data_IF_363153193224
#
_entry.id   IF_363153193224
#
_cell.length_a   1.000
_cell.length_b   1.000
_cell.length_c   1.000
_cell.angle_alpha   90.00
_cell.angle_beta   90.00
_cell.angle_gamma   90.00
#
_symmetry.space_group_name_H-M   'P 1'
#
loop_
_entity.id
_entity.type
_entity.pdbx_description
1 polymer ?
#
# COMPACT_ATOMS: atom_id res chain seq x y z
N UNK A 1 22.02 28.64 -65.46
CA UNK A 1 21.72 28.32 -64.12
C UNK A 1 21.00 27.31 -63.99
N UNK A 2 21.51 26.28 -63.44
CA UNK A 2 21.10 25.36 -62.08
C UNK A 2 19.70 24.81 -62.14
N UNK A 3 19.05 23.38 -61.32
CA UNK A 3 19.87 22.40 -60.82
C UNK A 3 19.09 21.36 -61.55
N UNK A 4 19.98 20.32 -61.51
CA UNK A 4 19.26 18.69 -61.21
C UNK A 4 18.05 18.15 -61.16
N UNK A 5 17.77 16.94 -61.96
CA UNK A 5 18.26 15.36 -62.05
C UNK A 5 17.34 15.15 -60.72
N UNK A 6 16.78 14.31 -60.73
CA UNK A 6 16.38 13.28 -60.01
C UNK A 6 15.67 12.05 -60.89
N UNK A 7 16.46 11.27 -60.73
CA UNK A 7 16.13 9.61 -61.41
C UNK A 7 14.69 8.72 -61.61
N UNK A 8 14.51 8.64 -62.20
CA UNK A 8 13.22 7.34 -62.59
C UNK A 8 14.14 6.12 -62.94
N UNK A 9 13.65 5.79 -61.84
CA UNK A 9 14.03 4.14 -61.61
C UNK A 9 12.91 2.76 -61.51
N UNK A 10 12.61 2.28 -62.82
CA UNK A 10 11.19 1.31 -62.79
C UNK A 10 12.45 0.02 -62.27
N UNK A 11 12.05 -0.83 -61.12
CA UNK A 11 12.32 -2.06 -61.14
C UNK A 11 11.07 -2.83 -60.71
N UNK A 12 11.29 -4.47 -61.45
CA UNK A 12 10.33 -5.28 -61.91
C UNK A 12 9.48 -5.94 -60.69
N UNK A 13 8.39 -6.73 -61.01
CA UNK A 13 8.04 -7.47 -60.49
C UNK A 13 8.28 -9.18 -60.56
N UNK A 14 9.14 -9.65 -59.76
CA UNK A 14 9.13 -10.58 -59.49
C UNK A 14 8.55 -11.58 -58.44
N UNK A 15 7.64 -12.92 -59.12
CA UNK A 15 6.95 -13.45 -57.96
C UNK A 15 7.76 -14.43 -57.66
N UNK A 16 7.83 -15.33 -56.63
CA UNK A 16 7.87 -16.87 -55.91
C UNK A 16 7.61 -16.50 -54.36
N UNK A 17 7.15 -17.42 -54.23
CA UNK A 17 6.75 -18.04 -52.74
C UNK A 17 7.41 -18.29 -51.67
N UNK A 18 7.63 -17.48 -50.63
CA UNK A 18 8.62 -17.93 -49.52
C UNK A 18 8.43 -16.80 -48.14
N UNK A 19 7.21 -17.55 -47.41
CA UNK A 19 6.66 -17.49 -45.89
C UNK A 19 7.69 -16.18 -45.09
N UNK A 20 7.38 -15.12 -45.38
CA UNK A 20 7.99 -14.38 -43.98
C UNK A 20 6.55 -13.48 -43.43
N UNK A 21 6.43 -13.48 -42.32
CA UNK A 21 6.30 -12.81 -41.02
C UNK A 21 5.59 -11.37 -40.98
N UNK A 22 4.01 -11.50 -40.87
CA UNK A 22 3.30 -9.75 -40.62
C UNK A 22 3.60 -9.29 -39.32
N UNK A 23 4.87 -8.52 -39.71
CA UNK A 23 5.09 -7.48 -38.65
C UNK A 23 4.48 -6.27 -38.63
N UNK A 24 3.56 -5.57 -37.83
CA UNK A 24 2.80 -4.62 -37.43
C UNK A 24 1.27 -4.74 -37.98
N UNK A 25 1.26 -5.45 -37.41
CA UNK A 25 -0.41 -5.27 -36.10
C UNK A 25 -0.29 -4.28 -35.10
N UNK A 26 -0.87 -3.54 -34.26
CA UNK A 26 -0.56 -2.83 -33.16
C UNK A 26 -0.65 -3.90 -31.97
N UNK A 27 0.57 -4.09 -31.26
CA UNK A 27 0.53 -4.39 -29.73
C UNK A 27 -0.85 -3.82 -29.40
N UNK A 28 -1.59 -3.86 -28.96
CA UNK A 28 -2.81 -3.54 -27.71
C UNK A 28 -1.98 -3.62 -27.10
N UNK A 29 -1.20 -2.24 -26.08
CA UNK A 29 -0.23 -2.25 -25.02
C UNK A 29 -1.76 -2.10 -24.03
N UNK A 30 -2.41 -3.64 -23.52
CA UNK A 30 -3.14 -3.62 -22.52
C UNK A 30 -2.51 -2.42 -21.49
N UNK A 31 -2.84 -1.48 -21.25
CA UNK A 31 -2.92 -0.21 -20.19
C UNK A 31 -3.43 -0.94 -18.53
N UNK A 32 -2.97 -2.55 -18.85
CA UNK A 32 -3.25 -3.47 -17.58
C UNK A 32 -2.27 -3.51 -16.30
N UNK A 33 -1.43 -2.43 -16.27
CA UNK A 33 0.09 -2.72 -15.31
C UNK A 33 -0.12 -2.01 -13.21
N UNK A 34 -1.49 -1.27 -13.86
CA UNK A 34 -2.08 -1.13 -12.36
C UNK A 34 -2.70 -1.68 -11.81
N UNK A 35 -4.13 -2.48 -11.93
CA UNK A 35 -4.58 -3.38 -10.66
C UNK A 35 -3.80 -4.63 -10.14
N UNK A 36 -2.76 -5.03 -10.81
CA UNK A 36 -2.77 -6.43 -10.44
C UNK A 36 -1.47 -5.84 -9.24
N UNK A 37 -0.58 -5.19 -9.12
CA UNK A 37 -0.26 -4.94 -8.17
C UNK A 37 -0.27 -4.18 -6.83
N UNK A 38 -1.51 -3.45 -6.69
CA UNK A 38 -2.19 -3.32 -5.32
C UNK A 38 -3.01 -4.31 -4.87
N UNK A 39 -3.36 -5.39 -5.70
CA UNK A 39 -3.83 -6.86 -4.84
C UNK A 39 -3.07 -7.56 -4.52
N UNK A 40 -1.75 -8.01 -5.50
CA UNK A 40 -0.34 -8.20 -3.91
C UNK A 40 0.35 -7.75 -2.97
N UNK A 41 -0.11 -6.67 -3.34
CA UNK A 41 0.33 -5.52 -1.91
C UNK A 41 -0.58 -5.76 -0.79
N UNK A 42 -1.84 -5.69 -0.96
CA UNK A 42 -2.87 -6.38 -0.13
C UNK A 42 -2.91 -7.28 0.04
N UNK A 43 -2.71 -8.51 -0.30
CA UNK A 43 -1.74 -9.99 0.36
C UNK A 43 -0.65 -9.96 0.57
N UNK A 44 0.16 -9.43 0.56
CA UNK A 44 1.49 -9.30 1.25
C UNK A 44 0.70 -8.47 2.95
N UNK A 45 0.40 -7.71 2.87
CA UNK A 45 -0.06 -7.10 3.68
C UNK A 45 -0.72 -7.55 4.99
N UNK A 46 -2.15 -8.53 4.13
CA UNK A 46 -2.88 -9.40 5.08
C UNK A 46 -1.91 -10.50 5.96
N UNK A 47 -0.82 -11.25 5.16
CA UNK A 47 -0.24 -11.79 5.42
C UNK A 47 0.85 -11.82 6.65
N UNK A 48 1.41 -10.38 6.23
CA UNK A 48 2.37 -9.50 7.58
C UNK A 48 1.11 -9.53 8.86
N UNK A 49 -0.09 -9.07 8.89
CA UNK A 49 -0.96 -9.02 9.91
C UNK A 49 -0.89 -9.78 10.52
N UNK A 50 -1.20 -11.33 9.71
CA UNK A 50 -1.56 -12.59 10.33
C UNK A 50 -0.27 -12.84 11.19
N UNK A 51 0.23 -13.12 10.59
CA UNK A 51 1.76 -13.86 11.33
C UNK A 51 2.42 -12.87 12.25
N UNK A 52 2.28 -11.29 12.59
CA UNK A 52 2.30 -10.64 13.32
C UNK A 52 1.02 -11.06 14.50
N UNK A 53 0.01 -11.10 13.95
CA UNK A 53 -1.15 -11.60 15.00
C UNK A 53 -0.73 -13.40 15.75
N UNK A 54 -0.54 -13.64 15.05
CA UNK A 54 0.32 -14.84 16.06
C UNK A 54 1.70 -14.88 16.43
N UNK A 55 2.72 -13.92 16.10
CA UNK A 55 3.75 -13.71 17.24
C UNK A 55 3.11 -13.09 18.56
N UNK A 56 2.19 -11.99 18.36
CA UNK A 56 2.02 -11.59 19.18
C UNK A 56 0.75 -12.37 20.36
N UNK A 57 0.36 -13.38 19.68
CA UNK A 57 -0.21 -14.26 20.39
C UNK A 57 0.42 -15.42 21.47
N UNK A 58 1.88 -15.45 20.88
CA UNK A 58 3.00 -16.28 21.55
C UNK A 58 3.43 -16.10 22.82
N UNK A 59 3.51 -14.36 22.22
CA UNK A 59 4.08 -13.58 23.68
C UNK A 59 3.60 -12.94 24.74
N UNK A 60 4.46 -13.49 25.63
CA UNK A 60 3.80 -12.54 27.22
C UNK A 60 4.07 -11.63 27.29
N UNK A 61 3.14 -10.39 27.27
CA UNK A 61 3.09 -8.88 28.16
C UNK A 61 3.62 -8.46 29.03
N UNK A 62 4.50 -9.92 29.97
CA UNK A 62 5.02 -9.74 31.16
C UNK A 62 6.25 -9.00 31.46
N UNK A 63 6.72 -8.99 30.16
CA UNK A 63 8.19 -9.10 29.74
C UNK A 63 8.03 -7.32 29.31
N UNK A 64 9.09 -6.64 30.13
CA UNK A 64 9.05 -5.30 29.60
C UNK A 64 9.31 -4.57 28.45
N UNK A 65 10.22 -5.41 27.61
CA UNK A 65 10.76 -5.07 26.18
C UNK A 65 9.97 -5.11 25.34
N UNK A 66 9.04 -6.67 25.87
CA UNK A 66 7.88 -6.67 24.64
C UNK A 66 6.42 -5.64 24.93
N UNK A 67 6.40 -4.98 26.00
CA UNK A 67 5.43 -3.56 26.36
C UNK A 67 5.89 -2.59 25.77
N UNK A 68 7.07 -2.47 25.93
CA UNK A 68 7.88 -1.14 24.98
C UNK A 68 7.66 -0.95 23.60
N UNK A 69 8.18 -2.23 22.91
CA UNK A 69 7.68 -2.64 21.68
C UNK A 69 6.03 -2.43 21.27
N UNK A 70 5.39 -3.05 21.94
CA UNK A 70 3.95 -2.55 22.34
C UNK A 70 3.35 -1.22 21.61
N UNK A 71 3.89 -0.33 22.85
CA UNK A 71 3.79 0.67 23.21
C UNK A 71 4.51 1.78 21.92
N UNK A 72 5.51 1.51 21.76
CA UNK A 72 6.16 1.96 20.63
C UNK A 72 5.67 1.94 18.88
N UNK A 73 5.41 0.53 18.59
CA UNK A 73 4.60 0.29 17.24
C UNK A 73 3.38 0.55 17.31
N UNK A 74 2.69 0.82 18.25
CA UNK A 74 1.28 1.52 18.04
C UNK A 74 1.20 3.20 18.23
N UNK A 75 2.94 3.99 19.14
CA UNK A 75 2.53 5.43 18.53
C UNK A 75 2.99 5.46 17.54
N UNK A 76 4.18 5.13 17.02
CA UNK A 76 4.27 5.24 15.88
C UNK A 76 3.21 5.08 14.84
N UNK A 77 2.48 3.71 14.88
CA UNK A 77 0.93 3.77 13.78
C UNK A 77 0.48 4.51 13.51
N UNK A 78 0.22 5.44 14.82
CA UNK A 78 -0.42 6.01 15.21
C UNK A 78 0.07 7.92 14.08
N UNK A 79 1.22 7.73 14.80
CA UNK A 79 2.08 9.25 14.30
C UNK A 79 1.66 8.82 12.80
N UNK A 80 2.25 7.82 12.11
CA UNK A 80 2.01 7.81 10.94
C UNK A 80 0.77 7.85 9.71
N UNK A 81 -0.11 7.82 10.59
CA UNK A 81 -1.62 7.60 10.16
C UNK A 81 -1.95 8.97 10.03
N UNK A 82 -1.51 9.67 11.02
CA UNK A 82 -2.22 10.92 11.41
C UNK A 82 -0.88 11.73 9.91
N UNK A 83 0.38 11.33 10.26
CA UNK A 83 0.69 12.20 9.36
C UNK A 83 0.05 11.70 7.69
N UNK A 84 -0.34 10.76 7.48
CA UNK A 84 -0.59 10.42 6.23
C UNK A 84 -2.22 11.39 5.74
N UNK A 85 -3.23 11.09 6.78
CA UNK A 85 -3.99 11.92 7.02
C UNK A 85 -4.29 13.48 6.53
N UNK A 86 -3.37 13.91 7.43
CA UNK A 86 -2.73 15.75 6.69
C UNK A 86 -2.10 15.71 5.46
N UNK A 87 -1.09 14.85 5.17
CA UNK A 87 -0.62 15.02 3.77
C UNK A 87 -1.43 14.64 2.81
N UNK A 88 -2.60 13.90 2.53
CA UNK A 88 -3.24 13.25 1.57
C UNK A 88 -4.67 14.25 1.77
N UNK A 89 -4.76 14.51 2.90
CA UNK A 89 -5.68 15.94 2.99
C UNK A 89 -5.14 17.54 2.31
N UNK A 90 -4.31 17.42 2.31
CA UNK A 90 -3.83 19.10 1.89
C UNK A 90 -3.32 18.36 0.06
N UNK A 91 -2.91 17.21 -0.35
CA UNK A 91 -2.72 17.27 -1.21
C UNK A 91 -3.89 16.74 -2.05
N UNK A 92 -5.23 16.13 -2.13
CA UNK A 92 -6.26 16.27 -2.18
C UNK A 92 -7.00 17.13 -2.59
N UNK A 93 -7.16 18.25 -1.68
CA UNK A 93 -7.59 19.62 -1.95
C UNK A 93 -7.23 20.87 -2.68
N UNK A 94 -5.47 20.44 -2.99
CA UNK A 94 -4.67 20.70 -3.80
C UNK A 94 -4.86 20.53 -5.27
N UNK A 95 -4.47 19.37 -5.79
CA UNK A 95 -4.36 18.50 -6.90
C UNK A 95 -5.45 17.77 -7.47
N UNK A 96 -6.07 17.54 -6.13
CA UNK A 96 -7.44 16.53 -6.81
C UNK A 96 -8.73 16.41 -6.11
N UNK A 97 -9.60 17.48 -5.85
CA UNK A 97 -10.46 17.97 -5.16
C UNK A 97 -12.00 16.78 -5.53
N UNK A 98 -11.51 16.24 -7.01
CA UNK A 98 -12.60 14.95 -7.25
C UNK A 98 -12.33 13.96 -6.11
N UNK A 99 -11.55 13.69 -5.54
CA UNK A 99 -11.22 12.49 -4.85
C UNK A 99 -11.73 12.82 -3.12
N UNK A 100 -12.07 13.97 -3.10
CA UNK A 100 -12.94 14.48 -1.46
C UNK A 100 -13.74 13.77 -0.96
N UNK A 101 -14.68 13.18 -1.51
CA UNK A 101 -15.58 12.72 -1.11
C UNK A 101 -15.12 10.98 -0.78
N UNK A 102 -14.37 10.15 -1.59
CA UNK A 102 -13.50 8.96 -1.50
C UNK A 102 -12.49 8.96 -0.22
N UNK A 103 -11.72 10.10 0.21
CA UNK A 103 -10.48 10.21 1.17
C UNK A 103 -11.37 10.56 2.13
N UNK A 104 -12.49 11.61 2.02
CA UNK A 104 -13.32 11.94 3.78
C UNK A 104 -13.86 10.33 4.12
N UNK A 105 -14.52 9.71 3.18
CA UNK A 105 -15.25 8.56 3.93
C UNK A 105 -13.90 7.38 4.27
N UNK A 106 -12.83 7.29 3.60
CA UNK A 106 -11.59 6.55 4.02
C UNK A 106 -11.17 7.25 5.68
N UNK A 107 -11.22 8.92 5.06
CA UNK A 107 -10.37 9.16 6.70
C UNK A 107 -11.75 8.67 7.54
N UNK A 108 -12.78 9.14 7.60
CA UNK A 108 -13.89 9.44 8.67
C UNK A 108 -13.55 7.61 9.58
N UNK A 109 -13.77 6.62 8.59
CA UNK A 109 -13.74 5.25 8.98
C UNK A 109 -12.36 4.57 9.83
N UNK A 110 -11.27 5.57 9.33
CA UNK A 110 -10.02 5.30 10.04
C UNK A 110 -10.10 6.24 11.14
N UNK A 111 -10.71 7.18 11.48
CA UNK A 111 -10.53 8.43 12.13
C UNK A 111 -11.35 7.25 13.70
N UNK A 112 -12.12 6.86 13.50
CA UNK A 112 -13.12 6.19 14.28
C UNK A 112 -12.23 4.97 15.08
N UNK A 113 -11.66 4.29 14.14
CA UNK A 113 -10.42 3.20 14.61
C UNK A 113 -8.77 4.02 15.28
N UNK A 114 -8.66 4.98 15.03
CA UNK A 114 -7.45 5.64 15.37
C UNK A 114 -7.37 6.39 16.36
N UNK A 115 -8.69 7.28 16.94
CA UNK A 115 -8.88 8.09 18.12
C UNK A 115 -9.11 7.30 19.26
N UNK A 116 -9.45 5.86 19.51
CA UNK A 116 -10.08 5.11 20.26
C UNK A 116 -8.39 3.82 20.75
N UNK A 117 -7.44 4.53 20.64
CA UNK A 117 -6.23 3.88 20.64
C UNK A 117 -5.60 4.66 22.29
N UNK A 118 -5.62 4.23 23.46
CA UNK A 118 -5.08 4.56 24.26
C UNK A 118 -3.25 4.46 24.52
N UNK A 119 -2.62 5.14 23.89
CA UNK A 119 -1.10 5.08 23.52
C UNK A 119 -0.31 4.59 25.37
N UNK A 120 -1.06 5.43 26.22
CA UNK A 120 -0.36 5.68 27.63
C UNK A 120 -1.04 4.43 28.56
N UNK A 121 -0.51 3.18 27.91
CA UNK A 121 -0.78 2.03 29.10
C UNK A 121 0.13 2.08 30.08
N UNK A 122 -0.58 1.55 31.19
CA UNK A 122 -0.17 1.66 32.72
C UNK A 122 -0.29 0.15 33.25
N UNK A 123 -1.13 -0.51 32.42
CA UNK A 123 -0.64 -1.76 33.33
C UNK A 123 -0.94 -2.92 31.91
N UNK A 124 -0.43 -4.53 32.64
CA UNK A 124 -0.46 -5.22 31.65
C UNK A 124 -1.91 -5.51 30.81
N UNK A 125 -2.85 -5.29 31.58
CA UNK A 125 -3.97 -5.49 31.11
C UNK A 125 -4.15 -4.15 29.92
N UNK A 126 -3.86 -3.17 30.18
CA UNK A 126 -3.94 -2.25 28.79
C UNK A 126 -2.83 -2.22 27.64
N UNK A 127 -1.53 -3.11 28.21
CA UNK A 127 -1.03 -3.59 27.27
C UNK A 127 -1.59 -4.66 26.21
N UNK A 128 -2.25 -5.45 26.77
CA UNK A 128 -3.17 -6.43 25.92
C UNK A 128 -3.88 -5.87 24.79
N UNK A 129 -5.25 -4.88 25.53
CA UNK A 129 -5.71 -3.95 24.94
C UNK A 129 -5.19 -2.99 23.89
N UNK A 130 -3.75 -2.51 23.85
CA UNK A 130 -3.01 -2.38 22.82
C UNK A 130 -2.66 -3.03 21.67
N UNK A 131 -2.25 -3.83 22.31
CA UNK A 131 -1.81 -5.05 21.10
C UNK A 131 -2.91 -5.52 20.27
N UNK A 132 -4.26 -5.82 21.13
CA UNK A 132 -5.56 -6.16 20.18
C UNK A 132 -5.79 -4.63 19.38
N UNK A 133 -6.13 -3.86 19.94
CA UNK A 133 -6.15 -2.27 18.98
C UNK A 133 -5.13 -1.94 18.15
N UNK A 134 -3.55 -2.51 18.06
CA UNK A 134 -3.25 -2.19 17.20
C UNK A 134 -3.03 -2.77 15.88
N UNK A 135 -3.63 -4.54 16.63
CA UNK A 135 -4.06 -5.54 15.18
C UNK A 135 -5.34 -5.20 14.62
N UNK A 136 -6.25 -4.58 15.24
CA UNK A 136 -7.33 -4.28 14.36
C UNK A 136 -7.10 -3.00 13.84
N UNK A 137 -5.91 -1.57 14.04
CA UNK A 137 -5.99 -0.69 13.43
C UNK A 137 -5.20 -1.00 12.41
N UNK A 138 -4.00 -2.03 11.83
CA UNK A 138 -3.72 -2.35 10.80
C UNK A 138 -4.17 -3.31 9.93
N UNK A 139 -5.28 -4.00 10.25
CA UNK A 139 -5.76 -5.12 9.68
C UNK A 139 -7.22 -3.83 9.15
N UNK A 140 -7.58 -2.43 9.84
CA UNK A 140 -8.84 -2.00 9.25
C UNK A 140 -7.98 -1.12 8.37
N UNK A 141 -6.99 -0.53 8.28
CA UNK A 141 -6.22 0.12 7.32
C UNK A 141 -6.18 -0.20 5.90
N UNK A 142 -5.60 -1.79 6.05
CA UNK A 142 -5.66 -2.60 4.85
C UNK A 142 -6.93 -3.28 4.27
N UNK A 143 -8.21 -3.03 5.26
CA UNK A 143 -9.18 -3.72 5.02
C UNK A 143 -10.36 -2.22 4.00
N UNK A 144 -10.18 -1.16 4.72
CA UNK A 144 -10.72 0.25 3.76
C UNK A 144 -9.95 0.92 3.08
N UNK A 145 -8.49 0.40 2.83
CA UNK A 145 -7.88 0.96 1.59
C UNK A 145 -8.13 -0.14 -0.01
N UNK A 146 -8.69 -1.67 0.98
CA UNK A 146 -8.95 -2.50 -0.38
C UNK A 146 -10.34 -1.22 -0.72
N UNK A 147 -11.50 -1.68 0.08
CA UNK A 147 -12.64 -1.13 -0.04
C UNK A 147 -12.20 0.38 -1.14
N UNK A 148 -11.61 1.16 -0.76
CA UNK A 148 -11.29 1.96 -1.56
C UNK A 148 -10.74 1.83 -2.78
N UNK A 149 -9.98 0.48 -2.95
CA UNK A 149 -9.37 -0.06 -4.45
C UNK A 149 -10.54 -0.41 -4.95
N UNK A 150 -11.05 -0.85 -4.87
CA UNK A 150 -12.75 -1.21 -5.27
C UNK A 150 -13.51 -0.35 -6.20
N UNK A 151 -13.25 1.18 -5.57
CA UNK A 151 -13.99 2.27 -6.14
C UNK A 151 -13.24 2.76 -7.38
N UNK A 152 -11.82 1.98 -7.57
CA UNK A 152 -11.20 2.55 -8.55
C UNK A 152 -11.71 2.04 -10.37
N UNK A 153 -12.21 1.02 -10.55
CA UNK A 153 -12.92 0.68 -11.54
C UNK A 153 -14.10 1.01 -12.08
N UNK A 154 -15.11 2.18 -11.09
CA UNK A 154 -15.81 2.94 -10.87
C UNK A 154 -15.45 4.56 -12.06
N UNK A 155 -14.56 4.92 -11.47
CA UNK A 155 -13.90 6.43 -12.35
C UNK A 155 -13.33 6.40 -13.02
N UNK A 156 -13.41 8.19 -13.11
CA UNK A 156 -11.77 8.41 -14.33
C UNK A 156 -10.77 7.87 -14.50
N UNK A 157 -9.77 8.06 -15.26
CA UNK A 157 -8.21 7.49 -14.84
C UNK A 157 -7.53 8.18 -13.83
N UNK A 158 -7.71 9.49 -14.11
CA UNK A 158 -6.94 9.93 -13.01
C UNK A 158 -7.53 10.14 -11.59
N UNK A 159 -8.49 9.94 -11.27
CA UNK A 159 -9.28 9.37 -10.01
C UNK A 159 -8.99 8.32 -9.74
N UNK A 160 -8.63 7.35 -11.01
CA UNK A 160 -7.84 5.83 -10.60
C UNK A 160 -6.68 5.80 -9.95
N UNK A 161 -6.02 6.64 -10.46
CA UNK A 161 -4.22 6.85 -10.11
C UNK A 161 -4.25 7.37 -8.85
N UNK A 162 -5.12 8.54 -8.51
CA UNK A 162 -5.24 9.12 -7.32
C UNK A 162 -5.94 8.30 -5.98
N UNK A 163 -6.50 7.32 -6.49
CA UNK A 163 -6.93 6.19 -5.60
C UNK A 163 -5.67 5.56 -4.97
N UNK A 164 -5.52 4.79 -6.31
CA UNK A 164 -4.85 3.86 -6.16
C UNK A 164 -3.32 4.39 -5.35
N UNK A 165 -2.99 5.66 -5.69
CA UNK A 165 -1.71 6.16 -4.97
C UNK A 165 -1.85 6.25 -3.23
N UNK A 166 -2.59 6.75 -2.64
CA UNK A 166 -3.25 6.24 -1.19
C UNK A 166 -3.83 5.06 -0.64
N UNK A 167 -4.28 4.44 -1.32
CA UNK A 167 -4.55 3.04 -1.05
C UNK A 167 -2.98 2.17 -0.90
N UNK A 168 -2.46 2.78 -1.80
CA UNK A 168 -1.15 1.66 -2.23
C UNK A 168 -0.28 2.74 -0.83
N UNK A 169 -0.50 3.85 -0.29
CA UNK A 169 0.41 4.54 0.78
C UNK A 169 -0.38 4.08 1.97
N UNK A 170 -1.58 4.10 2.48
CA UNK A 170 -2.10 3.18 3.46
C UNK A 170 -1.64 1.91 3.78
N UNK A 171 -1.77 0.62 2.61
CA UNK A 171 -0.95 -0.26 2.84
C UNK A 171 0.50 -0.12 3.45
N UNK A 172 1.38 0.40 2.39
CA UNK A 172 2.81 0.47 2.79
C UNK A 172 2.67 1.09 4.68
N UNK A 173 2.11 1.67 5.15
CA UNK A 173 1.89 1.62 6.36
C UNK A 173 1.70 0.87 7.15
N UNK A 174 0.54 0.23 7.30
CA UNK A 174 -0.08 -1.25 7.62
C UNK A 174 1.56 -2.36 7.38
N UNK A 175 1.81 -2.89 6.57
CA UNK A 175 2.78 -3.33 6.13
C UNK A 175 3.83 -2.66 6.83
N UNK A 176 5.13 -1.17 6.93
CA UNK A 176 5.93 -1.23 7.82
C UNK A 176 5.29 -1.52 9.17
N UNK A 177 4.22 -1.06 9.73
CA UNK A 177 4.14 -0.85 11.11
C UNK A 177 3.87 -2.38 11.71
N UNK A 178 3.20 -3.35 11.01
CA UNK A 178 3.52 -5.06 11.03
C UNK A 178 4.62 -5.58 11.03
N UNK A 179 5.70 -4.79 10.21
CA UNK A 179 6.98 -5.07 10.40
C UNK A 179 8.26 -5.04 11.25
N UNK A 180 7.98 -3.49 10.96
CA UNK A 180 8.49 -3.18 12.65
C UNK A 180 8.27 -3.63 13.88
N UNK A 181 6.84 -3.76 14.59
CA UNK A 181 6.88 -4.33 15.70
C UNK A 181 7.13 -5.63 15.24
N UNK A 182 6.50 -6.89 14.06
CA UNK A 182 7.77 -8.01 14.24
C UNK A 182 8.74 -8.32 14.61
N UNK A 183 9.92 -7.33 14.26
CA UNK A 183 11.14 -7.39 14.44
C UNK A 183 11.44 -6.74 15.85
N UNK A 184 10.53 -5.85 16.68
CA UNK A 184 11.12 -5.44 17.71
C UNK A 184 10.37 -6.54 19.01
N UNK A 185 9.35 -7.52 18.91
CA UNK A 185 8.84 -8.01 18.70
C UNK A 185 9.95 -9.62 19.28
N UNK A 186 10.68 -9.81 18.07
CA UNK A 186 12.02 -11.10 17.69
C UNK A 186 13.08 -10.35 18.54
N UNK A 187 13.53 -9.11 18.72
CA UNK A 187 14.63 -8.61 19.52
C UNK A 187 14.24 -8.53 21.00
N UNK A 188 13.37 -8.31 21.24
CA UNK A 188 12.46 -8.41 22.78
C UNK A 188 12.59 -9.55 23.35
N UNK A 189 12.76 -10.75 22.68
CA UNK A 189 12.36 -12.33 22.87
C UNK A 189 13.70 -13.34 22.57
N UNK A 190 14.50 -12.51 22.09
CA UNK A 190 16.19 -13.08 21.63
C UNK A 190 16.90 -12.87 23.16
N UNK A 191 17.32 -14.32 23.89
CA UNK A 191 18.07 -14.09 24.82
C UNK A 191 19.47 -13.87 23.97
N UNK A 192 19.74 -12.54 25.29
CA UNK A 192 20.97 -11.93 25.39
C UNK A 192 22.12 -12.68 25.44
N UNK A 193 23.29 -12.61 24.85
CA UNK A 193 24.43 -13.61 25.01
C UNK A 193 24.88 -12.73 26.40
N UNK A 194 24.95 -14.09 27.26
CA UNK A 194 25.58 -13.60 28.80
C UNK A 194 27.09 -13.58 28.20
N UNK A 195 27.75 -12.26 28.50
CA UNK A 195 29.64 -11.75 28.68
C UNK A 195 29.87 -11.83 29.96
#
# INVERSE_FOLDING_TARGET
>A
MRYLLSVILTVLLVTTEGKVVPTSDVENQQTDTQPLQLSDHIREAQNLINNLSAQLQQQLPNQQDVNTAIKEGTTNLVSNVQMFFKNMSDEIKAKSPELESVWTNMKNKLSETFNNLNVNPETTEQINQLSTKFQESVQTLVSESENAAKTISENSSKVQEGIAKFTKQAIDIAVQASQNLSNQLQQATTPQPEN
#
